data_IF_098097013850
#
_entry.id   IF_098097013850
#
_cell.length_a   1.000
_cell.length_b   1.000
_cell.length_c   1.000
_cell.angle_alpha   90.00
_cell.angle_beta   90.00
_cell.angle_gamma   90.00
#
_symmetry.space_group_name_H-M   'P 1'
#
loop_
_entity.id
_entity.type
_entity.pdbx_description
1 polymer ?
#
# COMPACT_ATOMS: atom_id res chain seq x y z
N UNK A 1 -2.06 -4.00 -5.30
CA UNK A 1 -1.17 -2.85 -5.12
C UNK A 1 -0.47 -3.16 -4.17
N UNK A 2 -0.29 -4.77 -3.23
CA UNK A 2 0.93 -5.08 -2.83
C UNK A 2 2.35 -5.27 -3.83
N UNK A 3 2.52 -5.23 -4.12
CA UNK A 3 3.68 -5.10 -5.51
C UNK A 3 3.81 -3.94 -5.45
N UNK A 4 3.10 -2.82 -5.53
CA UNK A 4 3.83 -1.31 -6.30
C UNK A 4 4.51 -1.07 -4.71
N UNK A 5 3.55 -1.22 -3.79
CA UNK A 5 3.33 -0.59 -2.27
C UNK A 5 4.89 -1.15 -1.60
N UNK A 6 5.37 -2.73 -2.16
CA UNK A 6 6.31 -3.14 -1.83
C UNK A 6 7.26 -2.46 -2.20
N UNK A 7 7.28 -2.39 -3.65
CA UNK A 7 8.82 -1.37 -4.82
C UNK A 7 9.21 0.07 -3.69
N UNK A 8 8.15 0.34 -3.17
CA UNK A 8 8.54 2.10 -2.07
C UNK A 8 9.00 1.56 -0.74
N UNK A 9 8.23 0.43 -0.25
CA UNK A 9 7.94 0.32 1.25
C UNK A 9 8.01 -1.58 1.02
N UNK A 10 9.01 -2.27 1.42
CA UNK A 10 9.38 -3.42 1.82
C UNK A 10 8.37 -4.17 2.78
N UNK A 11 7.56 -2.91 3.79
CA UNK A 11 6.87 -3.56 4.87
C UNK A 11 5.35 -4.48 4.58
N UNK A 12 4.90 -3.87 3.12
CA UNK A 12 4.02 -4.28 2.14
C UNK A 12 4.22 -5.46 1.70
N UNK A 13 4.62 -6.78 2.39
CA UNK A 13 5.17 -7.95 2.09
C UNK A 13 4.18 -8.72 1.93
N UNK A 14 4.13 -10.00 1.80
CA UNK A 14 2.97 -11.41 1.34
C UNK A 14 2.17 -11.25 2.58
N UNK A 15 2.57 -11.09 3.95
CA UNK A 15 1.78 -10.97 5.04
C UNK A 15 1.12 -10.10 5.35
N UNK A 16 1.58 -8.88 5.22
CA UNK A 16 0.19 -7.63 4.80
C UNK A 16 -0.62 -7.96 3.63
N UNK A 17 0.17 -8.72 2.51
CA UNK A 17 -1.02 -9.23 1.02
C UNK A 17 -2.15 -9.83 2.12
N UNK A 18 -1.97 -11.19 2.73
CA UNK A 18 -2.35 -12.14 2.98
C UNK A 18 -3.76 -11.32 4.52
N UNK A 19 -3.26 -10.40 5.07
CA UNK A 19 -4.14 -9.52 5.82
C UNK A 19 -5.09 -8.71 5.33
N UNK A 20 -5.40 -8.46 4.12
CA UNK A 20 -6.04 -7.45 3.12
C UNK A 20 -7.43 -8.29 3.75
N UNK A 21 -8.26 -7.05 3.43
CA UNK A 21 -9.83 -7.62 3.36
C UNK A 21 -10.18 -7.18 2.18
N UNK A 22 -11.21 -7.63 1.73
CA UNK A 22 -12.12 -7.16 0.47
C UNK A 22 -13.75 -6.46 0.70
N UNK A 23 -13.84 -5.31 -0.10
CA UNK A 23 -12.91 -4.40 -1.26
C UNK A 23 -11.91 -3.75 0.00
N UNK A 24 -10.66 -3.49 -0.80
CA UNK A 24 -9.86 -2.57 0.33
C UNK A 24 -9.66 -1.40 -0.57
N UNK A 25 -9.18 -0.06 -0.31
CA UNK A 25 -9.04 0.80 -0.92
C UNK A 25 -7.36 1.56 -0.11
N UNK A 26 -7.02 1.71 -0.75
CA UNK A 26 -5.59 2.70 -0.27
C UNK A 26 -5.19 3.76 -1.32
N UNK A 27 -5.03 4.86 -0.54
CA UNK A 27 -4.72 6.08 -1.28
C UNK A 27 -3.05 6.24 -1.06
N UNK A 28 -2.26 6.63 -2.21
CA UNK A 28 -0.53 6.45 -2.17
C UNK A 28 -0.70 8.07 -2.76
N UNK A 29 0.04 8.76 -2.04
CA UNK A 29 0.61 10.08 -2.35
C UNK A 29 2.42 9.86 -2.67
N UNK A 30 2.08 10.95 -3.63
CA UNK A 30 3.93 10.83 -4.12
C UNK A 30 4.21 11.94 -4.40
N UNK A 31 5.33 12.27 -4.08
CA UNK A 31 6.41 13.98 -4.61
C UNK A 31 7.37 12.97 -5.44
N UNK A 32 7.09 13.55 -6.98
CA UNK A 32 8.44 12.81 -7.66
C UNK A 32 7.87 10.94 -7.53
N UNK A 33 8.93 10.60 -7.25
CA UNK A 33 9.28 9.03 -7.13
C UNK A 33 9.34 8.78 -5.91
N UNK A 34 8.92 9.92 -4.93
CA UNK A 34 9.47 9.52 -3.35
C UNK A 34 7.36 9.12 -2.81
N UNK A 35 7.34 7.88 -2.16
CA UNK A 35 6.09 7.57 -1.73
C UNK A 35 6.52 8.12 -0.98
N UNK A 36 5.15 9.43 -0.12
CA UNK A 36 4.95 10.18 1.08
C UNK A 36 4.48 9.81 2.27
N UNK A 37 2.96 9.22 1.82
CA UNK A 37 2.08 8.88 2.13
C UNK A 37 0.95 7.26 1.78
N UNK A 38 0.43 6.88 2.45
CA UNK A 38 -0.30 5.76 2.05
C UNK A 38 -1.28 5.74 3.44
N UNK A 39 -2.73 6.12 2.95
CA UNK A 39 -3.74 5.96 3.46
C UNK A 39 -4.82 5.18 3.28
N UNK A 40 -5.24 3.94 3.80
CA UNK A 40 -6.18 3.06 4.38
C UNK A 40 -7.69 4.05 3.94
N UNK A 41 -8.25 3.57 3.00
CA UNK A 41 -9.81 4.67 2.41
C UNK A 41 -10.90 3.55 2.72
N UNK A 42 -10.97 1.79 2.95
CA UNK A 42 -12.01 1.15 3.34
C UNK A 42 -11.24 0.13 4.26
N UNK A 43 -12.98 -0.68 5.56
CA UNK A 43 -12.59 -1.74 5.77
C UNK A 43 -13.59 -2.87 5.32
#
# INVERSE_FOLDING_TARGET
MTLIMNYFDNRYDFEFWESTSMPDIYKLEFEEQKLIEVVRLWR
#
